data_IF_055175627831
#
_entry.id   IF_055175627831
#
_cell.length_a   1.000
_cell.length_b   1.000
_cell.length_c   1.000
_cell.angle_alpha   90.00
_cell.angle_beta   90.00
_cell.angle_gamma   90.00
#
_symmetry.space_group_name_H-M   'P 1'
#
loop_
_entity.id
_entity.type
_entity.pdbx_description
1 polymer ?
#
# COMPACT_ATOMS: atom_id res chain seq x y z
N UNK A 1 -57.11 -25.94 50.66
CA UNK A 1 -55.82 -26.97 49.88
C UNK A 1 -54.97 -26.11 48.71
N UNK A 2 -53.79 -25.44 49.16
CA UNK A 2 -52.27 -25.30 48.88
C UNK A 2 -51.49 -26.06 49.19
N UNK A 3 -51.35 -27.00 48.24
CA UNK A 3 -50.46 -28.01 48.52
C UNK A 3 -48.78 -27.69 47.72
N UNK A 4 -47.67 -27.37 48.56
CA UNK A 4 -46.53 -27.11 48.32
C UNK A 4 -45.97 -27.34 46.59
N UNK A 5 -45.59 -26.19 46.02
CA UNK A 5 -44.57 -26.47 45.39
C UNK A 5 -43.07 -26.37 45.59
N UNK A 6 -43.01 -28.05 46.48
CA UNK A 6 -41.45 -27.90 46.94
C UNK A 6 -41.45 -29.31 46.02
N UNK A 7 -40.49 -28.97 44.93
CA UNK A 7 -39.51 -29.88 44.25
C UNK A 7 -39.38 -29.81 42.41
N UNK A 8 -38.01 -29.57 42.19
CA UNK A 8 -36.79 -30.30 42.60
C UNK A 8 -35.73 -29.82 42.47
N UNK A 9 -34.26 -29.46 43.20
CA UNK A 9 -33.17 -29.05 43.07
C UNK A 9 -32.34 -29.40 41.75
N UNK A 10 -33.01 -30.47 40.95
CA UNK A 10 -32.18 -31.95 39.78
C UNK A 10 -32.27 -30.70 38.37
N UNK A 11 -32.84 -29.50 38.19
CA UNK A 11 -32.50 -28.61 37.02
C UNK A 11 -31.57 -27.69 37.38
N UNK A 12 -30.84 -27.28 38.64
CA UNK A 12 -30.39 -26.21 39.04
C UNK A 12 -28.89 -26.49 37.97
N UNK A 13 -28.31 -27.91 38.45
CA UNK A 13 -27.36 -28.33 38.23
C UNK A 13 -27.08 -28.45 36.98
N UNK A 14 -28.19 -28.49 35.99
CA UNK A 14 -28.10 -28.57 34.35
C UNK A 14 -28.86 -26.96 34.13
N UNK A 15 -29.06 -25.97 34.25
CA UNK A 15 -29.09 -24.36 34.17
C UNK A 15 -27.73 -23.99 33.98
N UNK A 16 -26.94 -24.09 35.40
CA UNK A 16 -25.69 -23.72 35.63
C UNK A 16 -24.94 -24.22 35.03
N UNK A 17 -24.76 -25.27 34.11
CA UNK A 17 -23.76 -26.06 33.32
C UNK A 17 -24.29 -24.68 31.64
N UNK A 18 -24.99 -25.13 31.90
CA UNK A 18 -25.90 -24.29 30.39
C UNK A 18 -25.33 -23.18 30.19
N UNK A 19 -25.09 -21.93 30.96
CA UNK A 19 -24.90 -20.45 31.37
C UNK A 19 -23.11 -20.67 31.04
N UNK A 20 -22.75 -21.40 32.29
CA UNK A 20 -21.00 -21.65 32.23
C UNK A 20 -20.45 -22.28 31.12
N UNK A 21 -21.04 -23.14 30.15
CA UNK A 21 -20.50 -23.66 29.01
C UNK A 21 -20.15 -22.56 27.66
N UNK A 22 -21.15 -21.53 27.87
CA UNK A 22 -21.27 -20.34 26.36
C UNK A 22 -19.77 -19.66 26.80
N UNK A 23 -19.99 -19.32 28.18
CA UNK A 23 -18.94 -18.38 28.89
C UNK A 23 -17.54 -19.09 28.44
N UNK A 24 -17.74 -20.09 28.97
CA UNK A 24 -16.07 -20.43 28.82
C UNK A 24 -15.61 -20.79 26.93
N UNK A 25 -16.52 -21.11 26.72
CA UNK A 25 -16.34 -21.18 24.88
C UNK A 25 -15.84 -19.90 24.59
N UNK A 26 -16.94 -18.41 24.85
CA UNK A 26 -16.37 -17.56 24.24
C UNK A 26 -15.05 -16.76 24.55
N UNK A 27 -14.48 -17.40 25.86
CA UNK A 27 -13.42 -17.46 26.48
C UNK A 27 -12.00 -17.74 25.80
N UNK A 28 -12.27 -19.26 25.31
CA UNK A 28 -11.50 -19.86 24.24
C UNK A 28 -11.56 -19.21 22.95
N UNK A 29 -12.61 -18.79 22.18
CA UNK A 29 -12.75 -18.24 21.11
C UNK A 29 -11.77 -16.81 21.50
N UNK A 30 -12.36 -15.64 22.79
CA UNK A 30 -11.53 -14.63 22.84
C UNK A 30 -10.12 -15.16 22.55
N UNK A 31 -9.66 -16.09 23.30
CA UNK A 31 -8.26 -16.58 23.23
C UNK A 31 -7.51 -16.75 21.51
N UNK A 32 -8.15 -17.39 20.91
CA UNK A 32 -8.05 -17.52 19.33
C UNK A 32 -8.15 -16.76 18.69
N UNK A 33 -9.21 -15.73 19.01
CA UNK A 33 -9.04 -14.01 18.29
C UNK A 33 -8.01 -13.39 18.25
N UNK A 34 -7.56 -13.89 19.42
CA UNK A 34 -6.14 -12.33 19.79
C UNK A 34 -5.11 -13.11 19.13
N UNK A 35 -4.69 -14.60 19.04
CA UNK A 35 -3.48 -15.32 18.47
C UNK A 35 -3.66 -14.80 17.25
N UNK A 36 -4.84 -15.00 16.40
CA UNK A 36 -4.78 -14.91 15.28
C UNK A 36 -4.75 -13.19 15.03
N UNK A 37 -5.07 -12.12 15.48
CA UNK A 37 -4.88 -10.42 15.44
C UNK A 37 -3.52 -10.25 15.55
N UNK A 38 -2.72 -10.97 16.58
CA UNK A 38 -1.43 -11.12 16.92
C UNK A 38 0.14 -11.46 15.85
N UNK A 39 -0.83 -13.11 15.01
CA UNK A 39 -0.06 -13.14 13.98
C UNK A 39 -0.01 -12.17 12.70
N UNK A 40 -1.18 -11.71 12.32
CA UNK A 40 -1.93 -11.10 11.54
C UNK A 40 -0.84 -9.54 10.98
N UNK A 41 -1.09 -8.93 12.63
CA UNK A 41 -0.06 -7.69 13.03
C UNK A 41 1.14 -7.94 12.51
N UNK A 42 1.83 -9.20 13.21
CA UNK A 42 3.28 -9.43 12.96
C UNK A 42 3.70 -9.72 11.39
N UNK A 43 2.78 -10.28 10.72
CA UNK A 43 3.10 -11.12 9.59
C UNK A 43 3.02 -9.22 8.44
N UNK A 44 2.05 -8.21 8.32
CA UNK A 44 1.33 -7.17 8.41
C UNK A 44 2.88 -6.32 8.19
N UNK A 45 3.52 -5.96 9.93
CA UNK A 45 4.92 -5.20 10.09
C UNK A 45 5.70 -5.91 9.47
N UNK A 46 6.00 -7.04 9.46
CA UNK A 46 7.28 -7.80 8.91
C UNK A 46 7.30 -7.31 7.39
N UNK A 47 6.11 -7.47 6.76
CA UNK A 47 5.83 -7.26 5.12
C UNK A 47 5.89 -5.83 4.73
N UNK A 48 5.43 -4.91 5.46
CA UNK A 48 5.44 -3.82 5.36
C UNK A 48 6.57 -3.16 5.46
N UNK A 49 7.50 -3.29 6.73
CA UNK A 49 9.24 -3.56 6.79
C UNK A 49 10.18 -3.70 5.98
N UNK A 50 9.56 -4.83 5.39
CA UNK A 50 10.97 -5.79 4.49
C UNK A 50 10.38 -4.97 2.78
N UNK A 51 9.74 -4.67 2.48
CA UNK A 51 9.10 -4.01 1.20
C UNK A 51 9.60 -2.31 1.72
N UNK A 52 9.37 -1.84 2.31
CA UNK A 52 10.05 -0.51 2.76
C UNK A 52 11.36 -0.35 2.61
N UNK A 53 12.06 -1.63 3.59
CA UNK A 53 13.74 -1.51 2.89
C UNK A 53 14.41 -1.60 1.75
N UNK A 54 13.70 -3.03 0.85
CA UNK A 54 13.62 -3.08 0.08
C UNK A 54 13.46 -1.85 -1.07
N UNK A 55 12.73 -1.11 -0.95
CA UNK A 55 12.38 -0.12 -2.11
C UNK A 55 13.28 0.82 -1.85
N UNK A 56 13.32 1.69 -0.86
CA UNK A 56 14.16 2.39 -0.42
C UNK A 56 15.64 2.24 -0.68
N UNK A 57 16.63 1.04 -0.77
CA UNK A 57 18.04 0.63 -1.13
C UNK A 57 17.75 0.70 -2.88
N UNK A 58 16.29 0.77 -3.56
CA UNK A 58 16.78 0.46 -5.32
C UNK A 58 16.26 2.17 -5.65
N UNK A 59 15.78 2.96 -4.43
CA UNK A 59 15.40 4.47 -4.97
C UNK A 59 16.88 5.67 -6.02
N UNK A 60 17.97 4.96 -5.75
CA UNK A 60 19.38 5.68 -6.27
C UNK A 60 19.05 5.59 -7.96
N UNK A 61 19.17 4.81 -8.52
CA UNK A 61 18.65 4.38 -9.46
C UNK A 61 17.95 5.13 -10.11
N UNK A 62 16.63 5.26 -9.50
CA UNK A 62 15.80 6.28 -10.32
C UNK A 62 15.65 7.85 -10.13
N UNK A 63 16.65 8.28 -9.11
CA UNK A 63 16.71 9.40 -8.82
C UNK A 63 18.01 9.95 -9.90
N UNK A 64 18.33 9.56 -10.27
CA UNK A 64 19.99 9.32 -11.37
C UNK A 64 18.84 9.34 -12.97
N UNK A 65 17.72 8.74 -13.33
CA UNK A 65 16.71 8.89 -14.12
C UNK A 65 16.33 10.39 -14.14
N UNK A 66 15.65 10.37 -12.83
CA UNK A 66 15.37 11.53 -12.79
C UNK A 66 15.92 12.86 -12.81
N UNK A 67 17.16 13.13 -12.38
CA UNK A 67 18.08 13.77 -12.69
C UNK A 67 18.48 14.72 -14.29
N UNK A 68 18.83 13.48 -14.87
CA UNK A 68 19.09 13.26 -16.01
C UNK A 68 18.04 13.91 -17.47
N UNK A 69 16.62 13.29 -16.31
CA UNK A 69 15.39 13.88 -17.32
C UNK A 69 15.24 15.67 -16.85
N UNK A 70 15.41 15.98 -15.47
CA UNK A 70 15.90 17.31 -15.50
C UNK A 70 16.78 18.14 -15.82
N UNK A 71 17.61 17.55 -16.10
CA UNK A 71 18.90 18.25 -16.62
C UNK A 71 18.69 18.75 -18.07
N UNK A 72 18.16 17.60 -19.11
CA UNK A 72 17.53 17.29 -20.21
C UNK A 72 16.52 18.64 -20.32
N UNK A 73 15.53 18.85 -19.10
CA UNK A 73 14.05 19.60 -19.40
C UNK A 73 14.46 20.84 -19.41
N UNK A 74 15.92 21.20 -18.43
CA UNK A 74 15.77 22.51 -18.30
C UNK A 74 16.84 23.15 -19.51
N UNK A 75 17.17 21.92 -20.26
CA UNK A 75 18.44 22.95 -21.47
C UNK A 75 17.31 23.01 -22.68
N UNK A 76 16.44 22.39 -22.36
CA UNK A 76 15.57 22.57 -24.00
C UNK A 76 14.13 22.86 -24.05
N UNK A 77 12.66 23.91 -24.98
CA UNK A 77 12.01 24.20 -24.70
C UNK A 77 11.11 22.73 -24.94
N UNK A 78 10.23 22.54 -23.66
CA UNK A 78 10.23 21.48 -23.36
C UNK A 78 9.46 20.77 -23.93
N UNK A 79 8.46 21.39 -25.05
CA UNK A 79 7.81 20.81 -26.40
C UNK A 79 8.42 19.39 -27.20
N UNK A 80 9.67 19.56 -27.22
CA UNK A 80 10.61 18.32 -27.96
C UNK A 80 11.27 16.95 -27.48
N UNK A 81 10.98 17.21 -26.28
CA UNK A 81 11.81 15.96 -25.48
C UNK A 81 10.82 15.13 -24.77
N UNK A 82 9.42 15.58 -24.35
CA UNK A 82 8.27 14.44 -24.19
C UNK A 82 7.85 13.84 -25.34
N UNK A 83 8.06 14.40 -26.15
CA UNK A 83 7.58 13.30 -27.60
C UNK A 83 8.31 12.05 -27.24
N UNK A 84 9.97 12.84 -27.54
CA UNK A 84 10.84 11.75 -27.54
C UNK A 84 11.25 10.87 -26.14
N UNK A 85 10.72 10.86 -24.96
CA UNK A 85 10.37 10.17 -23.88
C UNK A 85 9.16 8.97 -24.06
N UNK A 86 8.44 9.70 -24.50
CA UNK A 86 7.13 8.57 -24.66
C UNK A 86 7.23 7.90 -26.46
N UNK A 87 8.15 8.13 -27.38
CA UNK A 87 8.18 7.58 -28.84
C UNK A 87 9.41 6.53 -28.20
N UNK A 88 10.31 7.24 -27.20
CA UNK A 88 11.60 6.02 -26.67
C UNK A 88 10.84 4.85 -25.64
N UNK A 89 9.65 5.00 -24.63
CA UNK A 89 9.22 4.10 -24.14
C UNK A 89 8.37 3.10 -25.01
N UNK A 90 7.65 4.03 -26.19
CA UNK A 90 6.91 3.10 -27.15
C UNK A 90 7.81 2.34 -27.65
N UNK A 91 9.04 2.66 -28.47
CA UNK A 91 10.02 2.00 -29.34
C UNK A 91 10.87 1.15 -28.46
N UNK A 92 10.99 1.09 -27.02
CA UNK A 92 11.92 0.25 -26.25
C UNK A 92 10.81 -1.06 -26.24
N UNK A 93 9.53 -0.37 -25.87
CA UNK A 93 8.42 -1.54 -25.87
C UNK A 93 8.40 -2.40 -27.15
N UNK A 94 8.93 -2.09 -28.23
CA UNK A 94 8.92 -2.31 -29.23
C UNK A 94 9.93 -3.30 -29.51
N UNK A 95 10.99 -2.99 -29.19
CA UNK A 95 12.42 -3.89 -29.61
C UNK A 95 12.88 -4.68 -28.39
N UNK A 96 12.02 -4.86 -27.42
CA UNK A 96 12.20 -5.51 -26.22
C UNK A 96 13.18 -7.12 -26.19
N UNK A 97 13.36 -7.69 -27.88
CA UNK A 97 14.39 -8.60 -27.78
C UNK A 97 15.92 -8.62 -27.99
N UNK A 98 16.19 -7.26 -28.24
CA UNK A 98 18.17 -7.16 -28.66
C UNK A 98 18.80 -5.65 -28.39
N UNK A 99 18.54 -5.22 -27.42
CA UNK A 99 19.67 -4.07 -26.62
C UNK A 99 20.15 -4.50 -25.36
N UNK A 100 21.19 -4.25 -25.37
CA UNK A 100 22.12 -4.23 -23.99
C UNK A 100 22.36 -2.84 -22.92
N UNK A 101 21.42 -2.34 -23.71
CA UNK A 101 20.91 -0.78 -22.93
C UNK A 101 20.13 -0.96 -21.69
N UNK A 102 20.85 -0.89 -20.45
CA UNK A 102 19.92 -1.12 -19.25
C UNK A 102 18.82 -0.01 -18.95
N UNK A 103 18.90 1.02 -19.26
CA UNK A 103 17.74 2.18 -19.53
C UNK A 103 16.60 2.14 -20.22
N UNK A 104 16.88 1.38 -21.53
CA UNK A 104 16.06 1.03 -22.02
C UNK A 104 14.68 -0.06 -22.26
N UNK A 105 15.67 -1.23 -20.89
CA UNK A 105 14.80 -1.91 -19.97
C UNK A 105 13.98 -1.81 -19.05
N UNK A 106 14.63 -0.95 -18.30
CA UNK A 106 13.90 -0.36 -17.02
C UNK A 106 13.01 0.53 -17.81
N UNK A 107 13.02 1.45 -18.76
CA UNK A 107 11.73 2.38 -19.70
C UNK A 107 10.73 1.10 -20.10
N UNK A 108 11.04 0.08 -21.08
CA UNK A 108 9.79 -0.74 -20.73
C UNK A 108 8.81 -1.19 -19.46
N UNK A 109 9.64 -1.58 -18.61
CA UNK A 109 9.16 -1.35 -17.01
C UNK A 109 8.18 -0.18 -16.71
N UNK A 110 8.29 0.90 -16.93
CA UNK A 110 7.37 2.06 -16.87
C UNK A 110 6.06 1.72 -16.74
N UNK A 111 5.04 1.82 -16.10
CA UNK A 111 3.68 1.65 -16.16
C UNK A 111 3.02 2.59 -17.22
N UNK A 112 2.22 2.26 -17.92
CA UNK A 112 1.01 3.27 -18.46
C UNK A 112 -0.15 3.67 -18.20
N UNK A 113 0.21 4.24 -16.18
CA UNK A 113 -0.32 5.17 -15.55
C UNK A 113 0.23 6.12 -15.69
N UNK A 114 1.82 5.93 -15.64
CA UNK A 114 3.15 6.91 -15.43
C UNK A 114 3.54 7.69 -16.67
N UNK A 115 2.87 7.02 -17.53
CA UNK A 115 2.62 7.24 -18.85
C UNK A 115 1.67 8.38 -19.11
N UNK A 116 0.62 8.26 -19.03
CA UNK A 116 -0.68 9.17 -18.41
C UNK A 116 -0.36 10.72 -17.95
N UNK A 117 0.20 10.23 -16.72
CA UNK A 117 0.69 11.27 -15.90
C UNK A 117 1.78 12.41 -16.35
N UNK A 118 2.41 11.97 -17.34
CA UNK A 118 3.16 12.60 -18.45
C UNK A 118 2.73 13.69 -19.23
N UNK A 119 1.39 12.50 -19.97
CA UNK A 119 0.96 13.01 -21.19
C UNK A 119 0.16 14.25 -19.96
N UNK A 120 -0.66 13.77 -19.27
CA UNK A 120 -1.81 14.88 -18.58
C UNK A 120 -0.91 16.33 -18.12
N UNK A 121 0.56 15.89 -17.62
CA UNK A 121 1.05 17.64 -17.57
C UNK A 121 1.45 18.28 -18.39
N UNK A 122 1.44 17.83 -19.68
CA UNK A 122 1.57 18.22 -21.10
C UNK A 122 0.42 19.07 -21.37
N UNK A 123 -1.16 18.71 -20.92
CA UNK A 123 -2.31 19.25 -21.08
C UNK A 123 -2.40 19.92 -19.78
N UNK A 124 -2.11 19.68 -18.74
CA UNK A 124 -2.02 20.63 -17.66
C UNK A 124 -1.62 21.75 -17.96
N UNK A 125 -0.35 22.17 -18.83
CA UNK A 125 0.14 23.44 -19.19
C UNK A 125 -0.36 24.09 -20.56
N UNK A 126 -1.03 23.63 -21.33
CA UNK A 126 -1.40 24.10 -22.44
C UNK A 126 -2.91 24.84 -21.37
N UNK A 127 -3.91 24.07 -20.56
CA UNK A 127 -4.44 24.72 -19.95
C UNK A 127 -4.46 25.46 -18.87
N UNK A 128 -3.16 25.52 -18.56
CA UNK A 128 -3.12 26.42 -17.00
C UNK A 128 -2.00 27.37 -17.36
N UNK A 129 -2.37 28.37 -17.74
CA UNK A 129 -1.72 30.16 -17.45
C UNK A 129 -2.89 31.02 -16.66
N UNK A 130 -3.66 29.42 -15.83
CA UNK A 130 -4.47 30.98 -14.88
C UNK A 130 -5.54 30.07 -14.08
N UNK A 131 -4.75 28.68 -13.53
CA UNK A 131 -4.97 28.07 -11.62
C UNK A 131 -4.08 28.20 -10.61
N UNK A 132 -5.21 28.46 -9.74
CA UNK A 132 -4.39 28.41 -8.17
C UNK A 132 -3.92 27.18 -7.61
N UNK A 133 -2.47 27.10 -7.26
CA UNK A 133 -2.00 26.19 -6.32
C UNK A 133 -2.78 25.40 -5.61
N UNK A 134 -3.96 25.96 -4.93
CA UNK A 134 -5.16 24.88 -4.54
C UNK A 134 -5.67 23.67 -5.27
N UNK A 135 -6.17 24.52 -6.57
CA UNK A 135 -6.71 22.66 -7.58
C UNK A 135 -5.71 22.12 -7.56
N UNK A 136 -4.29 22.50 -7.77
CA UNK A 136 -3.50 21.27 -7.88
C UNK A 136 -3.17 20.26 -7.02
N UNK A 137 -3.15 20.96 -5.45
CA UNK A 137 -3.19 19.89 -4.85
C UNK A 137 -4.08 19.04 -4.56
N UNK A 138 -5.66 19.62 -4.45
CA UNK A 138 -7.03 18.65 -4.57
C UNK A 138 -6.86 18.14 -5.93
N UNK A 139 -6.22 18.21 -7.08
CA UNK A 139 -6.08 16.98 -7.97
C UNK A 139 -4.70 15.91 -7.72
N UNK A 140 -3.93 16.63 -7.28
CA UNK A 140 -3.16 15.25 -6.78
C UNK A 140 -3.58 14.56 -5.65
N UNK A 141 -4.03 14.52 -4.49
CA UNK A 141 -4.53 14.46 -3.74
C UNK A 141 -5.51 13.27 -3.99
N UNK A 142 -6.42 13.85 -5.01
CA UNK A 142 -7.54 13.09 -5.54
C UNK A 142 -7.40 12.00 -6.69
N UNK A 143 -6.41 11.99 -7.46
CA UNK A 143 -6.36 11.86 -8.85
C UNK A 143 -5.15 10.90 -8.33
N UNK A 144 -3.96 11.24 -8.03
CA UNK A 144 -2.15 10.52 -8.19
C UNK A 144 -2.35 9.72 -7.05
N UNK A 145 -2.68 10.42 -5.42
CA UNK A 145 -2.16 9.64 -4.60
C UNK A 145 -3.06 8.16 -4.55
N UNK A 146 -4.25 7.88 -5.43
CA UNK A 146 -4.70 6.68 -4.96
C UNK A 146 -3.62 5.58 -6.01
N UNK A 147 -3.27 6.06 -7.33
CA UNK A 147 -3.27 5.73 -8.38
C UNK A 147 -1.82 5.15 -8.18
N UNK A 148 -0.77 5.79 -6.75
CA UNK A 148 0.36 5.06 -6.29
C UNK A 148 -0.02 4.42 -5.61
N UNK A 149 -1.36 4.36 -4.56
CA UNK A 149 -1.51 3.76 -3.41
C UNK A 149 -1.58 2.00 -4.19
N UNK A 150 -2.19 2.26 -5.48
CA UNK A 150 -2.53 1.10 -6.03
C UNK A 150 -1.63 0.32 -6.84
N UNK A 151 -0.36 1.11 -7.02
CA UNK A 151 0.28 0.49 -7.90
C UNK A 151 1.69 -0.37 -6.97
N UNK A 152 1.68 0.15 -6.05
CA UNK A 152 2.56 0.34 -4.79
C UNK A 152 2.23 -0.79 -3.75
N UNK A 153 0.63 -1.44 -3.69
CA UNK A 153 0.19 -2.09 -3.06
C UNK A 153 0.23 -3.85 -3.58
N UNK A 154 0.39 -4.31 -5.14
CA UNK A 154 1.17 -5.65 -5.52
C UNK A 154 2.36 -5.33 -4.76
N UNK A 155 3.73 -4.75 -4.83
CA UNK A 155 4.89 -4.81 -4.57
C UNK A 155 4.99 -5.21 -2.59
N UNK A 156 4.62 -4.40 -2.63
CA UNK A 156 4.56 -4.80 -0.95
C UNK A 156 3.47 -6.08 -0.49
N UNK A 157 2.70 -6.47 -1.05
CA UNK A 157 2.06 -7.58 -0.98
C UNK A 157 3.12 -9.01 -1.45
N UNK A 158 3.83 -8.41 -2.25
CA UNK A 158 4.64 -9.45 -2.54
C UNK A 158 5.90 -10.17 -1.50
N UNK A 159 6.02 -8.99 -0.32
CA UNK A 159 6.86 -9.11 1.30
C UNK A 159 5.79 -10.04 2.07
N UNK A 160 4.68 -10.26 1.51
CA UNK A 160 3.72 -10.89 2.64
C UNK A 160 3.47 -12.14 2.61
N UNK A 161 3.12 -12.98 4.03
CA UNK A 161 3.14 -14.46 3.80
C UNK A 161 1.59 -14.82 3.27
N UNK A 162 1.76 -15.11 1.81
CA UNK A 162 0.32 -14.79 1.07
C UNK A 162 -0.48 -16.07 1.87
N UNK A 163 -0.70 -16.90 2.47
CA UNK A 163 -1.16 -18.02 3.38
C UNK A 163 -2.01 -17.37 4.23
N UNK A 164 -1.58 -16.32 5.40
CA UNK A 164 -2.34 -15.49 6.32
C UNK A 164 -2.57 -14.74 5.27
N UNK A 165 -2.40 -13.56 4.62
CA UNK A 165 -2.67 -12.30 3.67
C UNK A 165 -3.33 -12.56 2.94
N UNK A 166 -4.58 -11.85 2.53
CA UNK A 166 -5.61 -12.38 1.70
C UNK A 166 -5.23 -11.18 0.66
N UNK A 167 -5.44 -11.17 -0.63
CA UNK A 167 -4.60 -10.45 -1.59
C UNK A 167 -6.15 -8.73 -1.31
N UNK A 168 -7.61 -9.47 -1.41
CA UNK A 168 -8.40 -8.71 -1.59
C UNK A 168 -9.06 -7.60 -0.24
N UNK A 169 -7.92 -8.67 0.83
CA UNK A 169 -8.52 -7.80 2.15
C UNK A 169 -6.85 -6.72 2.46
N UNK A 170 -5.67 -6.90 2.10
CA UNK A 170 -4.39 -5.50 1.63
C UNK A 170 -4.53 -4.38 0.82
N UNK A 171 -4.02 -3.35 1.35
CA UNK A 171 -4.24 -2.18 0.84
C UNK A 171 -3.42 -1.58 1.02
N UNK A 172 -2.53 -0.37 0.28
CA UNK A 172 -1.30 0.24 0.72
C UNK A 172 -3.02 1.68 1.44
N UNK A 173 -1.91 2.55 1.70
CA UNK A 173 -2.70 3.57 2.40
C UNK A 173 -2.37 4.67 2.30
N UNK A 174 -0.79 4.64 1.98
CA UNK A 174 0.36 6.36 2.10
C UNK A 174 1.50 5.02 1.58
N UNK A 175 2.26 6.00 0.64
CA UNK A 175 2.76 5.90 0.09
C UNK A 175 3.97 7.32 0.64
N UNK A 176 4.89 7.67 1.66
CA UNK A 176 5.24 8.57 1.75
C UNK A 176 7.60 8.56 0.73
N UNK A 177 7.37 9.56 -0.22
CA UNK A 177 8.73 9.29 -1.01
C UNK A 177 9.51 10.60 -0.69
N UNK A 178 10.88 9.95 -0.62
CA UNK A 178 11.61 11.36 -0.28
C UNK A 178 12.01 12.62 -1.68
N UNK A 179 12.56 13.95 -0.83
CA UNK A 179 12.71 14.57 -1.49
C UNK A 179 13.69 14.08 -2.03
N UNK A 180 13.66 14.49 -4.13
CA UNK A 180 15.04 13.85 -4.67
C UNK A 180 15.92 15.13 -5.07
N UNK A 181 15.95 16.16 -4.30
CA UNK A 181 16.68 17.54 -4.44
C UNK A 181 17.71 17.57 -2.89
N UNK A 182 17.52 17.47 -1.87
CA UNK A 182 18.23 17.40 -0.85
C UNK A 182 19.11 16.17 -0.73
N UNK A 183 20.30 16.05 -0.80
CA UNK A 183 21.36 15.36 -0.67
C UNK A 183 21.26 14.52 0.96
N UNK A 184 20.67 15.47 1.97
CA UNK A 184 21.08 14.78 3.14
C UNK A 184 20.31 13.53 4.14
N UNK A 185 18.35 13.82 3.64
CA UNK A 185 18.03 12.82 4.75
C UNK A 185 16.79 12.68 3.94
N UNK A 186 16.51 11.92 2.72
CA UNK A 186 15.81 11.11 2.32
C UNK A 186 15.12 9.93 2.83
N UNK A 187 14.03 10.44 3.25
CA UNK A 187 13.05 9.20 4.18
C UNK A 187 11.76 8.59 2.74
N UNK A 188 11.98 7.05 2.80
CA UNK A 188 11.41 6.77 2.08
C UNK A 188 9.75 5.92 3.29
N UNK A 189 8.92 6.13 2.73
CA UNK A 189 7.66 5.65 3.98
C UNK A 189 6.66 4.97 3.48
N UNK A 190 6.19 3.52 3.82
CA UNK A 190 4.62 2.62 3.41
C UNK A 190 4.29 2.88 4.37
N UNK A 191 3.06 3.04 4.05
CA UNK A 191 1.36 2.65 5.34
C UNK A 191 0.63 1.34 4.63
N UNK A 192 0.81 0.15 5.12
CA UNK A 192 -0.42 -0.69 4.85
C UNK A 192 -1.26 -0.72 5.95
N UNK A 193 -2.66 -1.32 5.08
CA UNK A 193 -4.02 -1.55 6.02
C UNK A 193 -4.80 -2.69 5.55
N UNK A 194 -4.64 -4.16 6.94
CA UNK A 194 -5.50 -4.79 6.33
C UNK A 194 -6.69 -5.31 6.95
N UNK A 195 -7.82 -5.51 6.65
CA UNK A 195 -9.17 -5.68 6.81
C UNK A 195 -9.69 -6.94 7.63
N UNK A 196 -10.01 -7.72 8.97
CA UNK A 196 -9.93 -8.70 9.38
C UNK A 196 -11.26 -8.65 10.24
N UNK A 197 -12.06 -9.60 9.64
CA UNK A 197 -13.18 -10.07 10.27
C UNK A 197 -13.47 -10.91 11.38
N UNK A 198 -14.22 -10.55 12.58
CA UNK A 198 -13.96 -11.38 13.91
C UNK A 198 -14.70 -12.55 13.56
N UNK A 199 -14.23 -13.79 14.12
CA UNK A 199 -15.19 -14.92 13.77
C UNK A 199 -15.80 -15.14 15.16
N UNK A 200 -16.51 -14.35 15.41
CA UNK A 200 -17.48 -14.64 16.68
C UNK A 200 -18.57 -14.42 16.27
N UNK A 201 -19.50 -15.45 16.71
CA UNK A 201 -20.80 -16.01 16.58
C UNK A 201 -21.87 -14.79 16.75
N UNK A 202 -22.74 -14.49 15.97
CA UNK A 202 -23.86 -13.71 16.18
C UNK A 202 -23.18 -12.58 15.82
N UNK A 203 -22.30 -11.87 16.14
CA UNK A 203 -21.53 -10.60 15.97
C UNK A 203 -20.66 -10.61 14.93
N UNK A 204 -21.09 -9.57 13.81
CA UNK A 204 -20.56 -9.44 12.51
C UNK A 204 -19.41 -8.25 12.48
N UNK A 205 -18.66 -7.94 13.47
CA UNK A 205 -17.65 -6.87 13.65
C UNK A 205 -16.17 -6.96 12.70
N UNK A 206 -15.56 -5.98 12.09
CA UNK A 206 -14.51 -5.69 11.40
C UNK A 206 -13.55 -4.85 11.62
N UNK A 207 -12.23 -5.35 12.23
CA UNK A 207 -11.27 -4.63 12.39
C UNK A 207 -10.49 -4.14 11.40
N UNK A 208 -9.59 -2.82 11.51
CA UNK A 208 -8.91 -2.54 10.46
C UNK A 208 -7.39 -2.43 11.09
N UNK A 209 -6.43 -3.54 10.61
CA UNK A 209 -5.25 -3.30 11.19
C UNK A 209 -4.21 -2.32 10.14
N UNK A 210 -3.78 -1.42 10.39
CA UNK A 210 -2.43 -0.74 9.90
C UNK A 210 -1.03 -1.00 10.93
N UNK A 211 -0.22 -0.31 9.81
CA UNK A 211 0.90 -0.79 9.52
C UNK A 211 1.96 0.66 8.93
N UNK A 212 2.81 0.83 9.58
CA UNK A 212 4.09 2.02 8.67
C UNK A 212 4.63 1.83 9.18
N UNK A 213 6.02 1.90 8.12
CA UNK A 213 7.17 1.62 8.23
C UNK A 213 8.01 2.97 7.46
N UNK A 214 9.50 3.34 8.00
CA UNK A 214 10.44 4.60 7.77
C UNK A 214 11.15 4.03 7.52
N UNK A 215 11.88 4.13 6.68
CA UNK A 215 13.71 4.17 6.15
C UNK A 215 14.20 5.27 5.21
N UNK A 216 15.68 5.06 5.48
CA UNK A 216 15.97 6.02 4.99
C UNK A 216 16.93 5.44 3.56
N UNK A 217 16.00 6.44 2.22
CA UNK A 217 16.28 5.87 1.20
C UNK A 217 17.93 6.37 0.86
N UNK A 218 18.62 5.61 0.29
CA UNK A 218 19.39 5.52 -0.41
C UNK A 218 19.38 6.62 -1.65
N UNK A 219 19.47 7.30 -1.93
CA UNK A 219 19.42 8.81 -2.81
C UNK A 219 20.83 9.13 -3.29
N UNK A 220 22.25 8.52 -3.27
CA UNK A 220 23.46 8.40 -3.50
C UNK A 220 23.94 10.10 -2.17
N UNK A 221 25.07 9.48 -2.28
CA UNK A 221 26.06 10.55 -1.54
C UNK A 221 26.43 11.91 -2.55
#
# INVERSE_FOLDING_TARGET
>A
MLRKFHNEQKGGMVLEASLVLPFFLAFVIGLIVCIQIAVLEMELQAGVSEATKSVAGQLYPVRLLLQEAKSKFDQSHVGELMSSVVDRVQTARDQVKNTENLADEYAAYIPNSLLELIKWEKEKRELGEGKAQEELDELYESQVKPRIHAAFTPVVYAFCNQTIMKKEKFKVTSVTLPSMESGGDAFFGIEAQMTYKLPLPFISHTIILKKKAVERAWVGA
#
